data_IF_716845194572
#
_entry.id   IF_716845194572
#
_cell.length_a   1.000
_cell.length_b   1.000
_cell.length_c   1.000
_cell.angle_alpha   90.00
_cell.angle_beta   90.00
_cell.angle_gamma   90.00
#
_symmetry.space_group_name_H-M   'P 1'
#
loop_
_entity.id
_entity.type
_entity.pdbx_description
1 polymer ?
#
# COMPACT_ATOMS: atom_id res chain seq x y z
N UNK A 1 -2.36 -24.31 -3.64
CA UNK A 1 -2.40 -22.52 -3.75
C UNK A 1 -3.48 -22.42 -4.74
N UNK A 2 -4.05 -21.55 -4.59
CA UNK A 2 -5.53 -21.30 -6.00
C UNK A 2 -5.06 -20.77 -6.87
N UNK A 3 -5.48 -21.21 -7.86
CA UNK A 3 -5.54 -20.27 -9.14
C UNK A 3 -5.53 -19.11 -9.15
N UNK A 4 -6.20 -18.38 -8.26
CA UNK A 4 -6.77 -17.08 -7.50
C UNK A 4 -5.46 -15.94 -7.39
N UNK A 5 -5.52 -16.74 -6.26
CA UNK A 5 -3.71 -16.59 -5.67
C UNK A 5 -2.94 -16.26 -6.46
N UNK A 6 -2.29 -17.27 -7.25
CA UNK A 6 -1.37 -17.28 -8.35
C UNK A 6 -1.28 -16.39 -9.26
N UNK A 7 -2.49 -15.62 -10.03
CA UNK A 7 -3.27 -14.56 -10.41
C UNK A 7 -2.47 -13.08 -9.87
N UNK A 8 -3.16 -12.98 -7.84
CA UNK A 8 -2.95 -12.41 -7.48
C UNK A 8 -1.19 -11.92 -6.77
N UNK A 9 -0.50 -13.24 -7.16
CA UNK A 9 0.61 -12.96 -7.03
C UNK A 9 2.02 -12.58 -8.63
N UNK A 10 1.05 -13.13 -9.45
CA UNK A 10 1.66 -12.64 -10.75
C UNK A 10 1.36 -10.54 -11.20
N UNK A 11 0.89 -10.41 -10.81
CA UNK A 11 0.37 -9.01 -10.25
C UNK A 11 1.55 -8.58 -9.60
N UNK A 12 1.18 -8.87 -8.26
CA UNK A 12 2.34 -8.36 -7.17
C UNK A 12 3.65 -8.24 -7.93
N UNK A 13 4.25 -9.27 -8.40
CA UNK A 13 5.57 -9.55 -9.32
C UNK A 13 5.74 -8.28 -9.90
N UNK A 14 5.10 -8.47 -10.97
CA UNK A 14 4.95 -7.03 -12.25
C UNK A 14 4.77 -6.14 -11.55
N UNK A 15 4.36 -5.95 -10.69
CA UNK A 15 3.84 -4.38 -10.05
C UNK A 15 5.76 -4.07 -9.40
N UNK A 16 6.01 -5.01 -8.36
CA UNK A 16 7.47 -4.88 -7.90
C UNK A 16 8.31 -4.83 -8.98
N UNK A 17 8.61 -4.91 -9.91
CA UNK A 17 9.12 -4.94 -11.46
C UNK A 17 9.19 -3.46 -11.48
N UNK A 18 8.19 -2.98 -11.43
CA UNK A 18 8.12 -1.28 -11.67
C UNK A 18 8.74 -0.52 -10.54
N UNK A 19 9.48 -1.02 -9.62
CA UNK A 19 9.88 -0.33 -8.13
C UNK A 19 10.90 0.67 -8.67
N UNK A 20 11.40 1.58 -8.57
CA UNK A 20 12.67 2.01 -8.70
C UNK A 20 14.19 1.62 -7.31
N UNK A 21 13.62 0.83 -6.95
CA UNK A 21 13.99 0.81 -5.41
C UNK A 21 14.99 -0.62 -5.94
N UNK A 22 15.68 -0.53 -5.16
CA UNK A 22 17.01 -1.59 -5.53
C UNK A 22 16.62 -3.02 -5.37
N UNK A 23 15.86 -2.79 -3.94
CA UNK A 23 15.24 -3.95 -2.98
C UNK A 23 13.20 -3.61 -3.89
N UNK A 24 13.31 -4.80 -5.00
CA UNK A 24 11.87 -4.42 -5.17
C UNK A 24 10.87 -5.21 -4.58
N UNK A 25 9.72 -3.75 -3.64
CA UNK A 25 8.82 -4.85 -2.79
C UNK A 25 7.51 -4.49 -3.50
N UNK A 26 6.80 -5.29 -3.59
CA UNK A 26 5.05 -4.93 -3.53
C UNK A 26 4.58 -5.62 -2.91
N UNK A 27 3.23 -4.67 -2.32
CA UNK A 27 2.08 -5.45 -1.83
C UNK A 27 1.17 -5.19 -2.48
N UNK A 28 -0.17 -5.42 -1.69
CA UNK A 28 -1.06 -6.02 -1.94
C UNK A 28 -2.65 -6.16 -0.86
N UNK A 29 -3.61 -5.01 -0.82
CA UNK A 29 -4.90 -5.90 -0.01
C UNK A 29 -5.57 -6.59 -1.01
N UNK A 30 -6.22 -7.44 -0.47
CA UNK A 30 -7.19 -7.90 -1.25
C UNK A 30 -8.28 -8.85 0.10
N UNK A 31 -9.59 -8.58 -0.61
CA UNK A 31 -10.91 -9.23 -0.45
C UNK A 31 -11.50 -10.44 -1.00
N UNK A 32 -10.73 -11.58 -0.74
CA UNK A 32 -10.80 -12.57 -1.43
C UNK A 32 -9.89 -12.90 -2.75
N UNK A 33 -10.73 -13.12 -3.81
CA UNK A 33 -9.92 -12.93 -5.09
C UNK A 33 -10.03 -11.45 -5.43
N UNK A 34 -10.46 -10.47 -5.22
CA UNK A 34 -10.45 -9.04 -5.05
C UNK A 34 -9.23 -8.43 -4.97
N UNK A 35 -8.51 -7.85 -5.82
CA UNK A 35 -7.42 -6.82 -5.23
C UNK A 35 -8.01 -5.36 -4.83
N UNK A 36 -8.06 -5.00 -3.58
CA UNK A 36 -8.39 -3.78 -2.82
C UNK A 36 -7.25 -2.54 -3.44
N UNK A 37 -6.06 -2.58 -3.24
CA UNK A 37 -5.28 -1.84 -3.09
C UNK A 37 -4.13 -2.89 -3.61
N UNK A 38 -2.94 -1.96 -4.61
CA UNK A 38 -2.00 -2.56 -4.47
C UNK A 38 -0.88 -1.41 -4.63
N UNK A 39 0.34 -1.59 -4.38
CA UNK A 39 1.40 -0.30 -4.00
C UNK A 39 2.70 -1.04 -4.23
N UNK A 40 4.00 -0.34 -3.89
CA UNK A 40 5.17 -0.87 -4.24
C UNK A 40 6.31 -0.25 -2.80
N UNK A 41 7.04 -0.37 -2.93
CA UNK A 41 8.07 0.42 -2.00
C UNK A 41 8.55 1.76 -2.36
N UNK A 42 9.57 2.53 -1.91
CA UNK A 42 9.64 3.78 -2.04
C UNK A 42 10.91 3.77 -1.17
N UNK A 43 11.67 5.03 -0.65
CA UNK A 43 12.57 5.26 0.15
C UNK A 43 12.16 5.53 1.51
N UNK A 44 11.39 6.82 1.26
CA UNK A 44 10.40 7.18 2.12
C UNK A 44 8.91 7.71 2.26
N UNK A 45 8.16 7.47 2.92
CA UNK A 45 6.92 8.12 2.62
C UNK A 45 5.90 8.82 3.40
N UNK A 46 5.63 10.59 3.09
CA UNK A 46 5.08 11.21 3.41
C UNK A 46 3.60 11.62 3.07
N UNK A 47 3.07 11.05 4.03
CA UNK A 47 1.49 10.90 3.74
C UNK A 47 0.56 12.24 4.21
N UNK A 48 0.32 13.12 3.65
CA UNK A 48 -0.34 14.49 3.89
C UNK A 48 1.24 14.69 4.72
N UNK A 49 0.62 16.09 5.62
CA UNK A 49 1.37 16.95 6.28
C UNK A 49 1.73 15.99 7.84
N UNK A 50 1.06 14.95 8.14
CA UNK A 50 0.99 14.67 9.69
C UNK A 50 1.69 13.20 9.99
N UNK A 51 1.78 12.45 8.64
CA UNK A 51 2.36 10.84 8.72
C UNK A 51 3.64 10.91 7.85
N UNK A 52 4.59 10.86 8.76
CA UNK A 52 5.71 10.67 8.03
C UNK A 52 6.56 8.78 8.41
N UNK A 53 6.77 8.38 7.48
CA UNK A 53 6.73 6.60 7.96
C UNK A 53 7.64 5.97 6.89
N UNK A 54 8.54 4.50 7.27
CA UNK A 54 9.10 3.99 6.66
C UNK A 54 8.41 3.71 5.20
N UNK A 55 9.13 4.13 4.08
CA UNK A 55 8.90 3.86 2.39
C UNK A 55 8.38 1.94 2.22
N UNK A 56 7.09 1.36 3.09
CA UNK A 56 6.83 -0.05 2.85
C UNK A 56 5.55 -0.22 2.22
N UNK A 57 5.83 -1.53 0.96
CA UNK A 57 4.65 -1.19 0.00
C UNK A 57 2.87 -1.42 0.97
N UNK A 58 3.30 -2.23 2.09
CA UNK A 58 2.29 -2.81 2.99
C UNK A 58 1.81 -1.56 3.86
N UNK A 59 2.76 -0.57 4.42
CA UNK A 59 1.88 1.04 4.16
C UNK A 59 1.33 1.65 3.56
N UNK A 60 2.03 1.91 2.41
CA UNK A 60 1.58 2.23 1.01
C UNK A 60 0.43 1.83 0.92
N UNK A 61 -0.11 0.58 0.82
CA UNK A 61 -1.47 -0.36 0.11
C UNK A 61 -2.81 0.69 1.72
N UNK A 62 -2.38 0.51 2.93
CA UNK A 62 -3.01 0.91 3.49
C UNK A 62 -3.40 2.25 3.53
N UNK A 63 -2.33 3.04 3.49
CA UNK A 63 -3.04 4.60 2.90
C UNK A 63 -3.60 4.20 1.71
N UNK A 64 -3.79 3.89 0.93
CA UNK A 64 -4.12 4.10 -0.48
C UNK A 64 -5.78 3.66 0.06
N UNK A 65 -5.96 2.54 0.56
CA UNK A 65 -7.00 2.02 0.89
C UNK A 65 -7.75 2.50 1.91
N UNK A 66 -7.56 3.55 2.58
CA UNK A 66 -7.83 4.49 3.63
C UNK A 66 -7.45 6.06 4.03
N UNK A 67 -7.46 6.37 3.09
CA UNK A 67 -6.58 7.96 2.34
C UNK A 67 -7.12 9.30 3.40
N UNK A 68 -8.52 8.79 3.89
CA UNK A 68 -9.21 9.97 5.04
C UNK A 68 -8.89 9.54 6.49
N UNK A 69 -8.94 8.12 6.95
CA UNK A 69 -8.59 7.75 8.29
C UNK A 69 -7.49 7.86 8.65
N UNK A 70 -6.33 8.74 7.82
CA UNK A 70 -5.02 9.18 8.13
C UNK A 70 -5.02 10.72 8.09
N UNK A 71 -5.93 11.42 7.43
CA UNK A 71 -6.51 12.86 7.64
C UNK A 71 -6.63 13.32 9.23
N UNK A 72 -5.97 13.20 10.04
CA UNK A 72 -5.88 13.76 11.30
C UNK A 72 -7.14 14.91 11.40
N UNK A 73 -8.42 14.11 12.33
CA UNK A 73 -9.04 14.89 13.44
C UNK A 73 -7.97 16.10 13.96
N UNK A 74 -8.22 17.31 13.23
CA UNK A 74 -7.59 18.30 13.75
C UNK A 74 -8.05 18.29 15.13
N UNK A 75 -7.16 19.01 16.08
CA UNK A 75 -7.59 19.45 17.51
C UNK A 75 -8.61 19.54 17.71
N UNK A 76 -9.98 18.73 18.14
CA UNK A 76 -10.91 19.04 18.33
C UNK A 76 -11.83 18.40 17.66
N UNK A 77 -11.73 17.62 16.66
CA UNK A 77 -12.87 16.65 15.70
C UNK A 77 -12.82 15.45 16.51
N UNK A 78 -14.26 15.78 17.33
CA UNK A 78 -15.29 14.06 17.42
C UNK A 78 -15.70 13.39 16.72
N UNK A 79 -15.10 12.82 16.14
CA UNK A 79 -16.13 11.62 15.29
C UNK A 79 -14.96 10.36 15.23
#
# INVERSE_FOLDING_TARGET
MSRSQYKIMNRLLAAASESPQHTRVAAAICRGSKVLAININNHRSKYGNQIKCSGHAEVACIHKLFPYYFRGNLKGSWV
#
